data_IF_334665591629
#
_entry.id   IF_334665591629
#
_cell.length_a   1.000
_cell.length_b   1.000
_cell.length_c   1.000
_cell.angle_alpha   90.00
_cell.angle_beta   90.00
_cell.angle_gamma   90.00
#
_symmetry.space_group_name_H-M   'P 1'
#
loop_
_entity.id
_entity.type
_entity.pdbx_description
1 polymer ?
#
# COMPACT_ATOMS: atom_id res chain seq x y z
N UNK A 1 5.03 -28.60 0.15
CA UNK A 1 4.32 -28.98 -0.41
C UNK A 1 2.97 -27.22 -0.03
N UNK A 2 2.79 -26.91 -0.59
CA UNK A 2 2.85 -26.56 -2.24
C UNK A 2 4.03 -25.45 -2.52
N UNK A 3 4.72 -25.39 -3.29
CA UNK A 3 5.68 -23.77 -3.77
C UNK A 3 5.02 -23.90 -5.12
N UNK A 4 3.60 -22.81 -4.89
CA UNK A 4 3.26 -22.10 -5.99
C UNK A 4 4.25 -21.47 -6.45
N UNK A 5 4.87 -21.62 -7.62
CA UNK A 5 5.43 -21.12 -8.43
C UNK A 5 4.21 -20.10 -9.10
N UNK A 6 4.43 -18.86 -8.45
CA UNK A 6 3.70 -17.16 -8.72
C UNK A 6 3.65 -17.30 -10.35
N UNK A 7 2.38 -17.42 -11.05
CA UNK A 7 2.62 -16.84 -12.27
C UNK A 7 2.51 -15.53 -12.49
N UNK A 8 3.86 -14.79 -13.00
CA UNK A 8 4.28 -13.41 -12.93
C UNK A 8 3.21 -12.32 -13.09
N UNK A 9 2.85 -11.63 -12.17
CA UNK A 9 1.39 -10.75 -11.97
C UNK A 9 2.38 -9.67 -12.99
N UNK A 10 1.56 -9.65 -14.23
CA UNK A 10 1.69 -8.30 -15.05
C UNK A 10 0.96 -7.36 -15.34
N UNK A 11 1.06 -6.04 -15.91
CA UNK A 11 0.12 -4.94 -16.29
C UNK A 11 -0.05 -3.80 -15.22
N UNK A 12 0.66 -4.24 -14.19
CA UNK A 12 0.64 -3.58 -13.12
C UNK A 12 0.95 -2.25 -13.12
N UNK A 13 -0.09 -1.09 -12.92
CA UNK A 13 0.07 0.19 -13.10
C UNK A 13 0.92 1.23 -12.13
N UNK A 14 0.36 0.69 -10.45
CA UNK A 14 0.68 1.30 -9.49
C UNK A 14 0.37 -0.01 -8.10
N UNK A 15 0.98 0.47 -7.51
CA UNK A 15 0.75 -0.38 -5.88
C UNK A 15 0.45 0.64 -5.01
N UNK A 16 -0.28 0.72 -4.00
CA UNK A 16 -1.08 0.92 -2.91
C UNK A 16 -0.80 0.02 -1.64
N UNK A 17 -0.49 0.66 -0.25
CA UNK A 17 -0.19 -0.17 0.44
C UNK A 17 -0.32 0.83 2.51
N UNK A 18 -1.43 -0.23 2.50
CA UNK A 18 -2.22 0.31 3.84
C UNK A 18 -1.34 -0.73 5.44
N UNK A 19 -0.65 -0.08 6.37
CA UNK A 19 -0.15 -0.40 7.77
C UNK A 19 -0.36 0.57 8.76
N UNK A 20 -0.46 0.10 9.59
CA UNK A 20 -0.69 0.82 11.24
C UNK A 20 0.39 -0.20 12.01
N UNK A 21 0.05 -0.32 13.36
CA UNK A 21 0.90 -0.75 14.21
C UNK A 21 2.08 -2.05 14.02
N UNK A 22 3.09 -1.66 14.19
CA UNK A 22 4.17 -2.59 13.05
C UNK A 22 4.69 -1.94 11.73
N UNK A 23 3.96 -1.27 11.30
CA UNK A 23 4.24 -0.50 9.93
C UNK A 23 5.34 0.15 9.77
N UNK A 24 6.02 0.78 10.70
CA UNK A 24 7.40 1.41 10.37
C UNK A 24 8.18 0.10 9.68
N UNK A 25 8.38 -0.98 10.51
CA UNK A 25 9.14 -2.31 10.71
C UNK A 25 9.05 -2.44 9.31
N UNK A 26 7.38 -3.53 9.30
CA UNK A 26 7.26 -3.95 7.59
C UNK A 26 7.03 -2.95 6.46
N UNK A 27 7.28 -2.06 6.12
CA UNK A 27 7.78 -1.16 5.27
C UNK A 27 8.85 -0.91 4.65
N UNK A 28 9.71 -0.46 5.73
CA UNK A 28 11.41 -0.76 5.75
C UNK A 28 11.66 -2.24 4.86
N UNK A 29 10.73 -3.38 5.77
CA UNK A 29 11.44 -4.65 5.14
C UNK A 29 11.34 -4.81 3.62
N UNK A 30 9.85 -4.22 3.34
CA UNK A 30 9.22 -4.53 1.99
C UNK A 30 10.14 -3.55 1.08
N UNK A 31 10.70 -2.33 1.34
CA UNK A 31 11.24 -1.53 0.43
C UNK A 31 12.72 -1.37 0.46
N UNK A 32 13.14 -1.67 1.39
CA UNK A 32 14.69 -1.58 1.39
C UNK A 32 15.28 -2.69 0.20
N UNK A 33 14.70 -3.89 -0.34
CA UNK A 33 14.74 -4.70 -1.34
C UNK A 33 14.43 -4.43 -2.59
N UNK A 34 13.97 -3.09 -2.57
CA UNK A 34 14.01 -2.65 -4.18
C UNK A 34 14.82 -2.49 -5.07
N UNK A 35 14.82 -2.75 -6.42
CA UNK A 35 15.88 -2.02 -7.07
C UNK A 35 15.97 -0.47 -7.28
N UNK A 36 17.08 0.03 -6.82
CA UNK A 36 17.11 1.24 -7.06
C UNK A 36 16.48 2.07 -8.77
N UNK A 37 16.07 0.91 -9.47
CA UNK A 37 15.74 1.14 -11.04
C UNK A 37 14.12 1.02 -10.45
N UNK A 38 13.27 0.33 -9.21
CA UNK A 38 11.85 -0.01 -9.39
C UNK A 38 10.79 1.05 -9.73
N UNK A 39 10.67 0.75 -11.16
CA UNK A 39 9.59 2.09 -11.81
C UNK A 39 8.46 2.21 -11.61
N UNK A 40 7.72 1.25 -10.79
CA UNK A 40 5.99 1.33 -10.33
C UNK A 40 5.97 2.50 -9.09
N UNK A 41 5.13 3.20 -9.37
CA UNK A 41 4.32 4.18 -7.87
C UNK A 41 3.82 3.52 -7.25
N UNK A 42 4.64 3.99 -6.03
CA UNK A 42 3.63 3.74 -5.05
C UNK A 42 3.05 4.65 -4.08
N UNK A 43 2.17 4.19 -3.21
CA UNK A 43 1.12 5.06 -2.46
C UNK A 43 0.86 4.75 -0.88
N UNK A 44 1.29 5.04 -0.21
CA UNK A 44 1.24 4.25 0.49
C UNK A 44 0.13 5.38 1.55
N UNK A 45 -0.46 4.70 2.83
CA UNK A 45 -1.30 5.25 3.82
C UNK A 45 -0.33 4.07 5.25
N UNK A 46 0.50 4.95 6.28
CA UNK A 46 1.00 4.66 7.24
C UNK A 46 0.08 5.39 8.77
N UNK A 47 -0.92 4.68 9.29
CA UNK A 47 -1.50 4.96 10.77
C UNK A 47 -0.12 5.50 11.25
N UNK A 48 0.16 7.14 11.81
CA UNK A 48 0.68 7.44 13.08
C UNK A 48 -0.53 8.26 13.86
N UNK A 49 0.26 8.45 15.11
CA UNK A 49 -0.50 9.30 15.70
C UNK A 49 -0.66 10.67 15.31
N UNK A 50 -1.62 11.65 15.57
CA UNK A 50 -1.86 12.76 15.74
C UNK A 50 -0.90 13.65 15.84
N UNK A 51 0.28 13.92 14.94
CA UNK A 51 1.35 14.73 14.62
C UNK A 51 0.90 16.24 13.63
N UNK A 52 1.70 17.09 14.31
CA UNK A 52 1.38 18.14 13.46
C UNK A 52 2.10 18.30 11.85
N UNK A 53 3.16 17.55 11.83
CA UNK A 53 4.48 17.53 11.00
C UNK A 53 4.84 16.12 11.29
N UNK A 54 4.36 15.24 10.18
CA UNK A 54 4.87 14.13 10.06
C UNK A 54 6.74 14.14 9.47
N UNK A 55 7.79 13.48 9.91
CA UNK A 55 8.93 13.53 9.24
C UNK A 55 8.67 11.87 8.50
N UNK A 56 8.10 11.55 8.52
CA UNK A 56 7.86 10.45 8.09
C UNK A 56 8.61 9.94 6.66
N UNK A 57 7.94 10.82 5.43
CA UNK A 57 8.74 10.68 4.46
C UNK A 57 9.90 11.10 4.36
N UNK A 58 10.97 11.98 5.11
CA UNK A 58 12.17 11.85 5.39
C UNK A 58 13.07 10.99 6.08
N UNK A 59 12.52 10.31 6.91
CA UNK A 59 12.63 9.38 7.75
C UNK A 59 13.18 7.90 6.67
N UNK A 60 12.57 7.49 5.51
CA UNK A 60 12.01 6.75 4.50
C UNK A 60 12.93 7.28 3.32
N UNK A 61 13.10 8.71 2.69
CA UNK A 61 14.33 8.96 1.95
C UNK A 61 15.24 8.68 2.34
N UNK A 62 16.10 8.58 3.61
CA UNK A 62 17.04 8.42 4.49
C UNK A 62 17.79 6.81 4.14
N UNK A 63 16.31 5.89 4.14
CA UNK A 63 16.98 4.26 3.94
C UNK A 63 16.58 3.66 2.55
N UNK A 64 15.67 4.39 1.86
CA UNK A 64 15.20 3.89 0.88
C UNK A 64 16.06 4.27 -0.55
N UNK A 65 16.12 3.34 -1.47
CA UNK A 65 16.85 3.81 -2.68
C UNK A 65 16.04 4.35 -3.86
N UNK A 66 14.60 4.57 -3.60
CA UNK A 66 13.68 5.15 -4.41
C UNK A 66 13.43 6.51 -4.09
N UNK A 67 12.71 7.75 -5.02
CA UNK A 67 12.33 8.65 -4.14
C UNK A 67 11.08 8.52 -3.04
N UNK A 68 11.16 9.07 -1.88
CA UNK A 68 10.20 9.01 -0.71
C UNK A 68 9.88 10.83 -0.38
N UNK A 69 8.00 11.06 -1.02
CA UNK A 69 7.44 11.87 -0.96
C UNK A 69 6.53 11.96 0.17
N UNK A 70 5.99 12.62 1.05
CA UNK A 70 4.60 13.15 1.50
C UNK A 70 4.16 13.57 -0.06
N UNK A 71 2.71 13.19 -0.02
CA UNK A 71 1.45 13.48 -1.23
C UNK A 71 0.75 15.03 -0.89
N UNK A 72 0.75 15.57 -1.85
CA UNK A 72 0.42 16.77 -2.19
C UNK A 72 -0.98 16.88 -2.95
N UNK A 73 -2.12 17.63 -2.27
CA UNK A 73 -3.34 17.86 -3.62
C UNK A 73 -2.69 18.17 -4.71
N UNK A 74 -3.02 17.23 -5.50
CA UNK A 74 -3.77 17.41 -7.34
C UNK A 74 -2.08 17.32 -7.91
N UNK A 75 -1.10 17.15 -6.85
CA UNK A 75 0.03 16.17 -7.50
C UNK A 75 -0.40 15.29 -8.65
N UNK A 76 0.43 15.44 -10.00
CA UNK A 76 0.59 14.38 -10.41
C UNK A 76 1.62 13.09 -10.11
N UNK A 77 0.48 11.62 -10.06
CA UNK A 77 1.81 10.45 -9.23
C UNK A 77 3.12 10.37 -10.65
N UNK A 78 4.42 10.32 -9.83
CA UNK A 78 5.48 9.98 -10.84
C UNK A 78 6.00 8.55 -10.40
N UNK A 79 6.17 7.98 -11.41
CA UNK A 79 6.86 6.67 -11.70
C UNK A 79 7.94 6.80 -10.67
N UNK A 80 8.31 5.40 -10.23
CA UNK A 80 8.93 5.24 -9.05
C UNK A 80 9.35 6.18 -7.91
N UNK A 81 8.25 6.46 -7.55
CA UNK A 81 8.02 7.18 -6.68
C UNK A 81 7.11 7.22 -5.22
N UNK A 82 7.55 7.28 -4.10
CA UNK A 82 6.92 6.58 -2.86
C UNK A 82 6.39 7.82 -2.59
N UNK A 83 5.25 7.54 -2.37
CA UNK A 83 4.12 8.63 -1.60
C UNK A 83 3.34 8.32 -0.31
N UNK A 84 3.88 8.90 0.65
CA UNK A 84 2.95 8.71 1.83
C UNK A 84 1.55 10.28 2.33
N UNK A 85 0.99 9.37 2.78
CA UNK A 85 -0.43 10.69 2.97
C UNK A 85 0.06 11.05 4.50
N UNK A 86 0.16 12.64 4.21
CA UNK A 86 0.20 13.42 5.57
C UNK A 86 -0.76 13.35 6.64
N UNK A 87 -0.64 13.81 7.62
CA UNK A 87 -1.30 13.61 8.76
C UNK A 87 -2.85 14.85 8.41
N UNK A 88 -3.61 14.29 9.63
CA UNK A 88 -4.84 15.57 8.97
C UNK A 88 -5.57 15.47 7.81
N UNK A 89 -5.18 14.47 6.60
CA UNK A 89 -5.85 14.44 5.45
C UNK A 89 -6.46 13.05 4.94
N UNK A 90 -7.49 12.64 4.16
CA UNK A 90 -7.26 11.20 3.23
C UNK A 90 -6.67 11.92 2.11
N UNK A 91 -5.68 10.53 1.63
CA UNK A 91 -5.03 10.82 0.88
C UNK A 91 -5.78 9.41 -0.46
N UNK A 92 -6.18 10.41 -1.45
CA UNK A 92 -6.78 9.54 -2.59
C UNK A 92 -6.59 10.03 -4.09
N UNK A 93 -6.54 8.70 -5.14
CA UNK A 93 -5.85 8.50 -6.23
C UNK A 93 -7.45 9.57 -7.05
N UNK A 94 -7.60 10.01 -8.22
CA UNK A 94 -8.07 10.76 -9.03
C UNK A 94 -7.93 9.96 -10.03
N UNK A 95 -8.83 10.01 -11.26
CA UNK A 95 -8.92 8.93 -13.01
C UNK A 95 -7.77 9.58 -13.81
N UNK A 96 -7.25 10.58 -13.47
CA UNK A 96 -6.30 11.37 -13.97
C UNK A 96 -5.13 11.18 -13.65
N UNK A 97 -4.91 10.22 -12.27
CA UNK A 97 -3.70 10.03 -12.06
C UNK A 97 -3.32 11.07 -11.38
N UNK A 98 -4.11 11.98 -10.62
CA UNK A 98 -3.56 12.66 -9.81
C UNK A 98 -3.38 12.09 -7.85
N UNK A 99 -2.98 13.12 -6.97
CA UNK A 99 -3.06 12.73 -6.01
C UNK A 99 -4.21 13.64 -4.86
N UNK A 100 -4.95 13.27 -4.53
CA UNK A 100 -6.08 14.13 -3.79
C UNK A 100 -6.24 14.22 -2.32
N UNK A 101 -6.46 15.34 -1.74
CA UNK A 101 -6.49 15.75 -0.39
C UNK A 101 -7.92 15.98 0.33
N UNK A 102 -8.67 15.52 1.26
CA UNK A 102 -9.55 15.32 1.69
C UNK A 102 -9.82 15.71 3.42
N UNK A 103 -10.78 16.06 3.67
CA UNK A 103 -11.09 16.60 5.21
C UNK A 103 -12.19 15.70 5.64
N UNK A 104 -13.01 14.90 4.68
CA UNK A 104 -14.03 14.15 5.15
C UNK A 104 -14.08 13.40 6.61
N UNK A 105 -14.70 12.59 6.61
CA UNK A 105 -14.95 12.27 8.68
C UNK A 105 -14.17 10.92 8.40
N UNK A 106 -13.73 10.71 9.78
CA UNK A 106 -12.64 10.00 9.92
C UNK A 106 -13.23 8.55 10.23
N UNK A 107 -12.05 7.42 9.05
CA UNK A 107 -12.78 6.26 8.95
C UNK A 107 -11.97 5.39 9.96
N UNK A 108 -13.01 4.26 10.80
CA UNK A 108 -12.55 3.68 12.25
C UNK A 108 -11.21 4.14 13.30
N UNK A 109 -12.22 5.85 13.39
CA UNK A 109 -11.00 6.81 14.19
C UNK A 109 -9.58 7.18 13.39
N UNK A 110 -9.31 7.24 12.41
CA UNK A 110 -8.20 7.59 11.41
C UNK A 110 -8.49 8.01 10.42
N UNK A 111 -7.28 9.22 9.99
CA UNK A 111 -7.23 10.19 8.94
C UNK A 111 -5.83 10.45 8.99
N UNK A 112 -5.04 9.91 7.67
CA UNK A 112 -5.56 9.20 6.72
C UNK A 112 -5.94 7.97 7.36
N UNK A 113 -7.16 7.45 6.32
CA UNK A 113 -7.45 5.68 6.36
C UNK A 113 -7.20 5.43 4.57
N UNK A 114 -6.87 4.05 5.20
CA UNK A 114 -6.21 2.88 4.47
C UNK A 114 -7.27 2.64 2.89
N UNK A 115 -8.51 2.64 4.09
CA UNK A 115 -10.17 2.15 2.92
C UNK A 115 -10.12 3.46 1.79
N UNK A 116 -9.72 4.49 2.06
CA UNK A 116 -10.02 5.78 1.36
C UNK A 116 -9.03 5.53 -0.11
N UNK A 117 -7.89 5.29 0.57
CA UNK A 117 -6.56 5.31 -0.31
C UNK A 117 -7.01 3.89 -1.38
N UNK A 118 -7.25 3.16 -0.80
CA UNK A 118 -7.45 1.57 -1.77
C UNK A 118 -8.44 1.86 -2.75
N UNK A 119 -10.02 2.44 -1.95
CA UNK A 119 -11.33 2.58 -2.90
C UNK A 119 -10.78 3.30 -3.96
N UNK A 120 -9.99 4.91 -3.59
CA UNK A 120 -10.43 5.36 -5.24
C UNK A 120 -8.82 4.91 -6.03
N UNK A 121 -8.13 4.33 -5.36
CA UNK A 121 -7.18 3.82 -6.55
C UNK A 121 -7.26 2.61 -6.81
N UNK A 122 -8.70 1.80 -6.52
CA UNK A 122 -9.03 0.81 -7.56
C UNK A 122 -10.32 1.41 -8.86
N UNK A 123 -10.76 2.59 -8.35
CA UNK A 123 -11.59 3.14 -9.49
C UNK A 123 -10.86 4.08 -10.03
N UNK A 124 -9.35 4.54 -9.71
CA UNK A 124 -8.47 5.15 -11.13
C UNK A 124 -7.89 3.78 -11.61
N UNK A 125 -7.10 2.62 -11.50
CA UNK A 125 -6.53 1.51 -11.95
C UNK A 125 -7.39 0.45 -11.89
N UNK A 126 -8.15 0.24 -11.38
CA UNK A 126 -8.82 -1.21 -12.06
C UNK A 126 -8.07 -2.43 -11.86
N UNK A 127 -7.74 -3.14 -12.72
CA UNK A 127 -7.00 -4.53 -12.74
C UNK A 127 -5.24 -3.92 -13.24
N UNK A 128 -5.23 -3.29 -13.17
CA UNK A 128 -3.56 -2.06 -12.97
C UNK A 128 -3.18 -2.11 -11.43
N UNK A 129 -4.19 -2.30 -10.92
CA UNK A 129 -3.80 -2.20 -9.27
C UNK A 129 -2.89 -3.01 -8.33
N UNK A 130 -1.95 -3.09 -8.10
CA UNK A 130 -1.97 -4.06 -6.66
C UNK A 130 -2.29 -3.05 -5.39
N UNK A 131 -2.63 -3.88 -4.45
CA UNK A 131 -3.02 -3.36 -2.87
C UNK A 131 -2.77 -3.99 -2.45
N UNK A 132 -1.72 -3.78 -1.31
CA UNK A 132 -1.17 -4.32 -0.07
C UNK A 132 -1.48 -4.14 1.18
N UNK A 133 -1.98 -5.01 2.04
CA UNK A 133 -2.63 -4.93 3.88
C UNK A 133 -1.61 -5.25 4.72
N UNK A 134 -1.12 -4.79 5.64
CA UNK A 134 -0.04 -4.77 6.30
C UNK A 134 -0.52 -5.13 7.98
N UNK A 135 0.31 -5.38 8.87
CA UNK A 135 -0.23 -5.51 10.07
C UNK A 135 -0.78 -4.19 10.89
N UNK A 136 -1.40 -4.25 11.95
CA UNK A 136 -2.22 -3.33 12.59
C UNK A 136 -3.42 -3.61 13.38
N UNK A 137 -3.73 -2.38 13.69
CA UNK A 137 -4.33 -2.53 15.15
C UNK A 137 -6.00 -2.64 15.48
N UNK A 138 -6.52 -2.32 13.92
CA UNK A 138 -7.98 -2.17 13.96
C UNK A 138 -8.32 -2.99 12.41
N UNK A 139 -9.73 -2.17 11.83
CA UNK A 139 -10.10 -3.01 10.44
C UNK A 139 -10.01 -2.48 9.26
N UNK A 140 -9.58 -1.30 9.63
CA UNK A 140 -8.90 -0.04 8.10
C UNK A 140 -8.48 -0.88 7.10
N UNK A 141 -8.38 -0.60 6.00
CA UNK A 141 -7.95 -0.92 4.81
C UNK A 141 -8.35 -2.73 4.04
N UNK A 142 -9.66 -2.87 5.15
CA UNK A 142 -10.29 -4.57 4.52
C UNK A 142 -11.46 -3.98 3.36
N UNK A 143 -12.12 -3.23 3.81
CA UNK A 143 -12.94 -3.30 3.25
C UNK A 143 -13.02 -2.05 1.75
N UNK A 144 -11.60 -1.36 1.94
CA UNK A 144 -10.72 -0.91 0.48
C UNK A 144 -10.39 -1.88 -0.34
N UNK A 145 -9.62 -3.42 0.13
CA UNK A 145 -8.91 -4.25 -0.33
C UNK A 145 -9.85 -5.28 -1.25
N UNK A 146 -11.15 -5.29 -0.50
CA UNK A 146 -12.28 -5.93 -0.80
C UNK A 146 -12.80 -5.25 -2.33
N UNK A 147 -12.83 -4.22 -1.97
CA UNK A 147 -12.78 -2.80 -3.40
C UNK A 147 -12.02 -3.34 -4.44
N UNK A 148 -10.51 -2.84 -4.25
CA UNK A 148 -9.57 -3.95 -5.02
C UNK A 148 -10.09 -4.68 -5.75
N UNK A 149 -10.45 -6.05 -4.61
CA UNK A 149 -10.64 -7.36 -5.53
C UNK A 149 -11.78 -7.30 -6.34
N UNK A 150 -12.82 -6.39 -6.28
CA UNK A 150 -14.18 -6.64 -7.23
C UNK A 150 -13.92 -5.59 -8.48
N UNK A 151 -12.91 -4.67 -8.15
CA UNK A 151 -12.31 -3.78 -9.32
C UNK A 151 -11.17 -4.67 -9.99
N UNK A 152 -10.98 -5.97 -10.27
CA UNK A 152 -10.18 -6.38 -11.03
C UNK A 152 -8.78 -6.36 -10.60
N UNK A 153 -8.36 -5.73 -9.89
CA UNK A 153 -6.96 -5.42 -8.86
C UNK A 153 -6.71 -7.02 -8.08
N UNK A 154 -5.20 -6.73 -8.24
CA UNK A 154 -4.46 -7.50 -7.33
C UNK A 154 -4.20 -7.78 -5.81
N UNK A 155 -4.43 -8.66 -5.00
CA UNK A 155 -4.71 -8.37 -3.80
C UNK A 155 -3.63 -9.06 -2.52
N UNK A 156 -3.43 -8.31 -1.58
CA UNK A 156 -1.72 -8.72 -1.40
C UNK A 156 -2.38 -8.74 0.64
N UNK A 157 -2.25 -9.76 1.25
CA UNK A 157 -2.54 -9.77 2.94
C UNK A 157 -1.27 -9.99 3.55
N UNK A 158 -0.66 -9.43 4.61
CA UNK A 158 0.53 -10.06 4.81
C UNK A 158 -0.16 -11.16 6.30
N UNK A 159 0.73 -12.08 5.83
CA UNK A 159 0.29 -13.62 7.13
C UNK A 159 -0.09 -13.20 8.05
N UNK A 160 -1.31 -12.98 8.44
CA UNK A 160 -1.62 -12.93 10.01
C UNK A 160 -0.70 -13.46 11.34
N UNK A 161 0.10 -14.82 10.69
CA UNK A 161 1.13 -15.57 11.79
C UNK A 161 1.82 -14.69 12.13
N UNK A 162 2.51 -13.96 10.94
CA UNK A 162 4.05 -13.29 11.46
C UNK A 162 3.62 -11.30 11.31
N UNK A 163 2.38 -11.56 11.18
CA UNK A 163 1.73 -9.61 11.52
C UNK A 163 2.21 -9.43 13.15
N UNK A 164 2.90 -8.31 13.39
CA UNK A 164 3.12 -8.08 14.58
C UNK A 164 1.71 -7.84 15.20
N UNK A 165 0.85 -7.32 14.40
CA UNK A 165 -0.64 -7.35 14.86
C UNK A 165 -1.50 -7.30 13.64
N UNK A 166 -2.33 -9.08 13.99
CA UNK A 166 -2.71 -8.99 12.59
C UNK A 166 -4.52 -8.94 12.72
N UNK A 167 -4.79 -7.77 13.54
CA UNK A 167 -6.39 -7.19 13.47
C UNK A 167 -6.78 -7.12 12.00
N UNK A 168 -6.02 -5.72 11.14
CA UNK A 168 -6.20 -5.37 9.97
C UNK A 168 -6.15 -6.61 8.98
N UNK A 169 -4.50 -7.75 9.15
CA UNK A 169 -4.75 -8.85 8.34
C UNK A 169 -5.81 -9.62 8.25
N UNK A 170 -6.28 -9.80 9.43
CA UNK A 170 -7.68 -10.97 9.80
C UNK A 170 -9.08 -10.17 9.41
N UNK A 171 -9.46 -8.93 9.78
CA UNK A 171 -10.32 -8.43 8.98
C UNK A 171 -10.26 -8.44 7.74
N UNK A 172 -9.27 -8.40 6.37
CA UNK A 172 -9.31 -8.60 5.59
C UNK A 172 -9.81 -9.67 4.78
N UNK A 173 -9.23 -11.15 5.38
CA UNK A 173 -9.55 -12.31 5.23
C UNK A 173 -11.03 -12.57 5.51
N UNK A 174 -11.97 -11.69 6.70
CA UNK A 174 -12.95 -12.48 6.72
C UNK A 174 -14.01 -11.67 5.79
N UNK A 175 -13.37 -10.55 5.08
CA UNK A 175 -14.26 -9.74 4.07
C UNK A 175 -14.25 -10.62 2.38
N UNK A 176 -13.58 -10.94 1.89
CA UNK A 176 -13.15 -11.41 1.10
C UNK A 176 -11.45 -12.66 0.95
N UNK A 177 -11.53 -13.42 0.03
CA UNK A 177 -10.50 -14.28 -0.62
C UNK A 177 -9.20 -13.41 -0.59
N UNK A 178 -7.85 -13.21 -0.35
CA UNK A 178 -7.41 -11.77 -1.17
C UNK A 178 -6.79 -12.85 -2.40
N UNK A 179 -5.67 -12.55 -3.62
CA UNK A 179 -4.99 -13.44 -4.15
C UNK A 179 -3.79 -14.32 -3.81
N UNK A 180 -3.25 -13.20 -2.90
CA UNK A 180 -2.21 -13.59 -1.79
C UNK A 180 -1.94 -13.48 -0.59
N UNK A 181 -1.32 -14.48 0.13
CA UNK A 181 -1.16 -14.64 1.78
C UNK A 181 0.07 -14.42 1.80
N UNK A 182 0.93 -13.91 2.14
CA UNK A 182 2.56 -13.23 2.10
C UNK A 182 3.30 -13.11 3.65
N UNK A 183 4.33 -13.53 4.24
CA UNK A 183 5.29 -12.99 4.37
C UNK A 183 5.71 -11.84 3.86
N UNK A 184 6.65 -10.86 4.95
CA UNK A 184 6.84 -9.97 4.42
C UNK A 184 7.90 -9.53 3.85
N UNK A 185 8.79 -11.29 3.65
CA UNK A 185 10.17 -11.42 2.89
C UNK A 185 9.62 -12.20 1.56
N UNK A 186 8.11 -12.63 1.30
CA UNK A 186 7.46 -13.06 0.15
C UNK A 186 7.12 -11.87 -0.78
N UNK A 187 6.13 -10.89 0.42
CA UNK A 187 6.04 -9.41 -0.42
C UNK A 187 7.16 -8.85 -1.12
N UNK A 188 8.20 -8.71 -0.23
CA UNK A 188 9.61 -8.08 -0.84
C UNK A 188 9.63 -8.51 -2.16
N UNK A 189 9.96 -10.20 -2.41
CA UNK A 189 10.27 -10.69 -3.50
C UNK A 189 9.31 -10.51 -4.59
N UNK A 190 7.89 -10.58 -4.02
CA UNK A 190 6.81 -10.48 -5.45
C UNK A 190 7.52 -8.80 -5.58
N UNK A 191 7.47 -7.49 -4.97
CA UNK A 191 7.59 -5.88 -5.09
C UNK A 191 8.34 -6.24 -6.27
N UNK A 192 9.81 -7.07 -6.09
CA UNK A 192 11.14 -6.87 -6.41
C UNK A 192 10.68 -7.55 -8.17
N UNK A 193 10.33 -8.34 -8.08
CA UNK A 193 9.71 -9.62 -9.24
C UNK A 193 8.96 -8.44 -10.42
N UNK A 194 7.85 -7.74 -10.06
CA UNK A 194 7.28 -6.74 -10.91
C UNK A 194 7.62 -6.49 -11.79
N UNK A 195 9.09 -5.80 -11.91
CA UNK A 195 10.26 -5.05 -12.62
C UNK A 195 10.57 -6.27 -13.61
N UNK A 196 10.43 -7.08 -13.36
CA UNK A 196 11.25 -7.97 -13.87
C UNK A 196 10.57 -8.28 -15.29
N UNK A 197 10.90 -7.41 -16.13
CA UNK A 197 10.91 -7.77 -17.70
C UNK A 197 11.49 -7.12 -18.28
N UNK A 198 12.07 -8.06 -19.43
CA UNK A 198 13.39 -8.84 -20.03
C UNK A 198 13.72 -7.83 -20.43
N UNK A 199 15.39 -8.10 -20.66
CA UNK A 199 17.31 -7.27 -21.35
C UNK A 199 16.22 -7.17 -22.83
#
# INVERSE_FOLDING_TARGET
MTDVAANPIRGIEAIVVGASAGGVEALLSIFSELPDTFGLPIIAVLHLPDERRSQLAEVFARRLPIPVREGQDKEAIQAGTLYFAGPGYHLSVEHDRSLSLSQEERVHHSRPAIDYLFASAADAYGQGLLAILLTGANQDGAHGLAHVKHSGGTTVVQDPSEARIAVMPRAALALHTPDHILTLSRIAALLASLESSPC
#
